data_IF_133842669324
#
_entry.id   IF_133842669324
#
_cell.length_a   1.000
_cell.length_b   1.000
_cell.length_c   1.000
_cell.angle_alpha   90.00
_cell.angle_beta   90.00
_cell.angle_gamma   90.00
#
_symmetry.space_group_name_H-M   'P 1'
#
loop_
_entity.id
_entity.type
_entity.pdbx_description
1 polymer ?
#
# COMPACT_ATOMS: atom_id res chain seq x y z
N UNK A 1 6.90 -8.98 38.24
CA UNK A 1 5.53 -8.39 38.05
C UNK A 1 6.49 -6.52 37.31
N UNK A 2 6.17 -6.84 36.23
CA UNK A 2 6.97 -5.29 35.18
C UNK A 2 5.47 -4.63 34.99
N UNK A 3 5.58 -3.25 35.31
CA UNK A 3 4.69 -2.49 34.87
C UNK A 3 4.68 -2.06 33.49
N UNK A 4 4.29 -2.56 32.62
CA UNK A 4 4.26 -1.54 30.91
C UNK A 4 2.81 -0.79 31.49
N UNK A 5 2.79 0.54 31.70
CA UNK A 5 2.45 1.56 31.81
C UNK A 5 2.64 1.73 30.51
N UNK A 6 1.11 1.23 29.31
CA UNK A 6 0.31 1.64 28.38
C UNK A 6 0.10 2.90 28.71
N UNK A 7 0.50 4.39 28.04
CA UNK A 7 -0.25 5.58 28.20
C UNK A 7 -0.64 5.35 27.10
N UNK A 8 -2.02 4.98 26.96
CA UNK A 8 -3.02 5.23 25.69
C UNK A 8 -2.87 6.66 25.41
N UNK A 9 -2.46 7.44 24.62
CA UNK A 9 -2.58 8.04 23.91
C UNK A 9 -4.06 8.13 22.89
N UNK A 10 -4.63 8.37 23.20
CA UNK A 10 -6.34 8.77 22.65
C UNK A 10 -5.74 9.53 21.53
N UNK A 11 -6.69 9.22 20.56
CA UNK A 11 -7.18 10.31 19.70
C UNK A 11 -5.67 11.24 18.60
N UNK A 12 -5.67 10.25 17.63
CA UNK A 12 -4.81 11.08 16.76
C UNK A 12 -3.57 10.09 16.14
N UNK A 13 -4.31 8.97 15.63
CA UNK A 13 -3.54 7.84 15.31
C UNK A 13 -3.47 7.91 13.74
N UNK A 14 -2.26 9.12 13.80
CA UNK A 14 -1.56 8.86 12.60
C UNK A 14 -0.23 7.96 11.92
N UNK A 15 -0.35 7.47 10.96
CA UNK A 15 0.68 6.23 10.86
C UNK A 15 2.14 6.31 11.04
N UNK A 16 2.48 6.92 11.96
CA UNK A 16 3.66 7.87 12.28
C UNK A 16 3.99 6.76 13.78
N UNK A 17 3.10 6.24 14.32
CA UNK A 17 2.89 5.13 15.48
C UNK A 17 2.62 3.61 15.20
N UNK A 18 2.45 3.15 13.76
CA UNK A 18 2.19 1.71 13.58
C UNK A 18 3.56 1.35 13.85
N UNK A 19 3.67 -0.16 13.74
CA UNK A 19 4.67 -1.40 14.10
C UNK A 19 6.17 -0.82 12.84
N UNK A 20 7.04 -1.13 12.77
CA UNK A 20 8.23 -1.18 11.67
C UNK A 20 9.25 -2.51 12.33
N UNK A 21 8.56 -3.39 13.24
CA UNK A 21 8.99 -4.64 12.69
C UNK A 21 7.88 -5.72 12.43
N UNK A 22 7.21 -5.47 11.53
CA UNK A 22 6.09 -6.69 10.82
C UNK A 22 6.55 -7.49 10.69
N UNK A 23 6.00 -9.25 10.77
CA UNK A 23 6.53 -10.22 9.54
C UNK A 23 5.84 -9.84 8.58
N UNK A 24 6.98 -10.29 7.31
CA UNK A 24 6.59 -10.19 6.02
C UNK A 24 5.20 -11.00 6.03
N UNK A 25 4.88 -11.98 6.30
CA UNK A 25 3.56 -12.47 6.09
C UNK A 25 2.61 -12.04 6.82
N UNK A 26 2.45 -11.45 8.20
CA UNK A 26 1.40 -10.82 8.70
C UNK A 26 1.09 -9.69 8.18
N UNK A 27 2.11 -8.79 7.06
CA UNK A 27 1.87 -7.47 6.59
C UNK A 27 1.31 -7.86 5.27
N UNK A 28 1.90 -9.23 4.95
CA UNK A 28 1.53 -9.69 3.34
C UNK A 28 -0.20 -10.14 3.24
N UNK A 29 -0.55 -10.43 4.36
CA UNK A 29 -1.92 -10.85 5.15
C UNK A 29 -3.07 -10.05 4.90
N UNK A 30 -2.56 -8.88 4.97
CA UNK A 30 -3.54 -7.70 4.85
C UNK A 30 -3.11 -6.65 3.88
N UNK A 31 -1.84 -6.75 3.17
CA UNK A 31 -1.42 -5.89 1.97
C UNK A 31 -2.49 -6.52 0.60
N UNK A 32 -2.10 -7.88 0.51
CA UNK A 32 -3.15 -8.37 -0.26
C UNK A 32 -4.59 -9.25 0.24
N UNK A 33 -5.16 -8.88 1.21
CA UNK A 33 -6.48 -9.16 1.57
C UNK A 33 -7.81 -8.50 0.41
N UNK A 34 -7.86 -9.90 -0.52
CA UNK A 34 -8.95 -9.32 -1.13
C UNK A 34 -10.47 -9.50 -0.77
N UNK A 35 -10.57 -9.06 0.22
CA UNK A 35 -11.66 -8.90 0.98
C UNK A 35 -12.71 -8.03 0.38
N UNK A 36 -12.40 -7.20 0.07
CA UNK A 36 -12.95 -5.88 -0.68
C UNK A 36 -13.27 -6.09 -2.41
N UNK A 37 -13.13 -7.53 -2.71
CA UNK A 37 -13.14 -7.39 -4.42
C UNK A 37 -14.13 -7.80 -4.78
N UNK A 38 -15.62 -8.24 -4.01
CA UNK A 38 -17.00 -8.82 -4.30
C UNK A 38 -18.12 -7.19 -4.44
N UNK A 39 -16.95 -6.36 -3.64
CA UNK A 39 -17.60 -4.85 -3.57
C UNK A 39 -17.66 -4.48 -5.06
N UNK A 40 -19.17 -3.64 -5.24
CA UNK A 40 -19.73 -2.89 -6.23
C UNK A 40 -19.15 -1.82 -6.63
N UNK A 41 -18.58 -1.88 -7.63
CA UNK A 41 -17.48 -0.59 -8.13
C UNK A 41 -18.32 0.54 -7.97
N UNK A 42 -19.64 0.80 -7.80
CA UNK A 42 -20.26 1.66 -8.11
C UNK A 42 -21.14 2.24 -6.43
N UNK A 43 -20.02 1.17 -5.74
CA UNK A 43 -20.68 1.65 -4.20
C UNK A 43 -19.42 1.99 -3.58
N UNK A 44 -19.43 3.17 -3.96
CA UNK A 44 -18.35 4.22 -3.45
C UNK A 44 -18.14 4.50 -2.09
N UNK A 45 -19.66 4.34 -1.38
CA UNK A 45 -19.19 4.19 0.42
C UNK A 45 -18.55 2.41 0.52
N UNK A 46 -19.17 1.67 0.19
CA UNK A 46 -18.90 0.53 0.19
C UNK A 46 -17.32 0.32 -0.33
N UNK A 47 -16.58 0.72 -0.73
CA UNK A 47 -15.13 0.62 -1.61
C UNK A 47 -14.77 1.62 -0.61
N UNK A 48 -15.00 2.94 -0.07
CA UNK A 48 -14.19 3.22 0.99
C UNK A 48 -14.13 2.83 2.05
N UNK A 49 -15.16 2.17 2.65
CA UNK A 49 -15.20 1.15 4.14
C UNK A 49 -14.17 0.21 3.63
N UNK A 50 -13.84 -0.09 2.68
CA UNK A 50 -12.76 -1.23 2.42
C UNK A 50 -11.31 -0.90 2.54
N UNK A 51 -11.09 0.41 2.04
CA UNK A 51 -9.88 0.75 1.86
C UNK A 51 -9.96 1.24 3.41
N UNK A 52 -10.56 2.24 3.77
CA UNK A 52 -10.16 1.93 5.35
C UNK A 52 -9.92 1.41 5.91
N UNK A 53 -10.68 0.36 6.27
CA UNK A 53 -10.18 -0.93 6.86
C UNK A 53 -9.21 -1.60 6.72
N UNK A 54 -8.38 -1.96 5.20
CA UNK A 54 -7.23 -2.27 5.18
C UNK A 54 -6.54 -1.52 5.45
N UNK A 55 -6.69 -0.32 5.58
CA UNK A 55 -5.01 0.87 5.85
C UNK A 55 -5.03 0.97 7.20
N UNK A 56 -6.37 0.73 8.22
CA UNK A 56 -6.47 0.43 9.70
C UNK A 56 -6.09 -0.89 10.14
N UNK A 57 -5.58 -2.05 9.19
CA UNK A 57 -5.34 -3.76 9.76
C UNK A 57 -3.67 -2.88 9.22
N UNK A 58 -3.34 -2.31 8.39
CA UNK A 58 -1.81 -2.12 7.85
C UNK A 58 -1.50 -1.01 8.83
N UNK A 59 -2.07 -0.34 9.27
CA UNK A 59 -1.51 0.60 10.72
C UNK A 59 -1.43 -0.35 12.12
N UNK A 60 -2.33 -1.15 12.38
CA UNK A 60 -2.16 -2.42 13.13
C UNK A 60 -0.72 -3.07 13.15
N UNK A 61 -0.97 -3.50 11.95
CA UNK A 61 0.73 -4.57 11.61
C UNK A 61 1.66 -4.53 11.60
N UNK A 62 1.82 -2.45 11.10
CA UNK A 62 2.66 -2.08 10.31
C UNK A 62 3.80 -2.66 9.04
N UNK A 63 4.71 -2.11 9.29
CA UNK A 63 5.44 -2.67 8.02
C UNK A 63 6.83 -3.64 8.28
N UNK A 64 7.72 -4.14 7.47
CA UNK A 64 8.69 -4.73 7.84
C UNK A 64 9.77 -3.89 8.52
N UNK A 65 10.70 -4.58 9.16
CA UNK A 65 11.71 -4.24 9.50
C UNK A 65 13.24 -3.71 7.88
N UNK A 66 12.76 -4.38 6.98
CA UNK A 66 13.25 -4.37 5.84
C UNK A 66 13.25 -3.27 4.49
N UNK A 67 11.66 -3.20 5.01
CA UNK A 67 11.44 -1.66 3.82
C UNK A 67 11.95 -0.58 4.69
N UNK A 68 12.69 -0.21 3.19
CA UNK A 68 13.75 1.31 3.77
C UNK A 68 12.74 2.47 4.19
N UNK A 69 13.78 3.88 4.62
CA UNK A 69 12.79 4.83 5.23
C UNK A 69 11.79 5.46 4.04
N UNK A 70 12.36 5.41 2.98
CA UNK A 70 11.46 6.00 1.90
C UNK A 70 9.43 5.07 1.72
N UNK A 71 10.12 3.92 1.54
CA UNK A 71 8.66 2.85 2.13
C UNK A 71 8.20 2.82 2.82
N UNK A 72 8.95 3.13 4.20
CA UNK A 72 8.19 3.46 5.39
C UNK A 72 7.39 4.45 5.36
N UNK A 73 7.96 6.00 5.06
CA UNK A 73 7.25 7.43 4.97
C UNK A 73 6.21 6.82 3.98
N UNK A 74 6.01 6.08 2.67
CA UNK A 74 5.01 6.11 1.98
C UNK A 74 4.25 5.26 2.66
N UNK A 75 4.13 4.38 3.71
CA UNK A 75 2.96 3.78 4.12
C UNK A 75 2.29 4.92 5.41
N UNK A 76 3.37 5.47 5.68
CA UNK A 76 2.78 6.56 6.87
C UNK A 76 1.61 7.35 5.88
N UNK A 77 2.00 7.85 4.71
CA UNK A 77 1.82 9.24 3.97
C UNK A 77 0.13 8.31 3.58
N UNK A 78 -0.16 7.03 2.87
CA UNK A 78 -0.72 6.17 2.41
C UNK A 78 -2.59 6.38 3.51
N UNK A 79 -1.95 5.59 4.71
CA UNK A 79 -2.67 5.62 5.69
C UNK A 79 -3.40 6.81 6.18
N UNK A 80 -2.50 7.68 6.46
CA UNK A 80 -2.81 9.22 7.26
C UNK A 80 -4.37 9.69 6.12
N UNK A 81 -3.29 9.61 4.53
CA UNK A 81 -4.28 9.96 3.19
C UNK A 81 -5.92 9.18 3.32
N UNK A 82 -5.92 8.10 3.32
CA UNK A 82 -6.94 6.93 3.19
C UNK A 82 -7.55 7.28 4.62
N UNK A 83 -7.52 7.52 5.68
CA UNK A 83 -8.06 7.84 6.97
C UNK A 83 -8.44 9.30 6.69
N UNK A 84 -8.47 10.39 5.84
CA UNK A 84 -9.20 11.52 5.77
C UNK A 84 -10.14 11.38 4.47
N UNK A 85 -10.13 10.55 3.78
CA UNK A 85 -11.13 10.25 2.49
C UNK A 85 -12.42 10.32 3.14
N UNK A 86 -13.22 10.91 2.35
CA UNK A 86 -15.15 10.84 2.49
C UNK A 86 -15.49 10.03 1.12
N UNK A 87 -16.63 10.01 0.61
CA UNK A 87 -17.50 9.09 -0.18
C UNK A 87 -16.91 9.82 -1.73
N UNK A 88 -16.90 11.34 -0.90
CA UNK A 88 -16.52 12.35 -2.33
C UNK A 88 -15.12 12.19 -3.17
N UNK A 89 -14.47 11.83 -2.33
CA UNK A 89 -13.06 11.68 -2.36
C UNK A 89 -12.92 10.91 -3.69
N UNK A 90 -13.23 9.58 -3.32
CA UNK A 90 -13.05 8.57 -4.54
C UNK A 90 -13.47 8.87 -5.91
N UNK A 91 -14.88 9.78 -5.39
CA UNK A 91 -15.50 10.07 -7.02
C UNK A 91 -14.23 10.83 -7.81
N UNK A 92 -13.53 11.39 -7.11
CA UNK A 92 -12.37 12.17 -7.52
C UNK A 92 -11.27 11.64 -7.82
N UNK A 93 -10.60 10.76 -7.31
CA UNK A 93 -10.13 9.57 -7.82
C UNK A 93 -9.62 9.00 -9.09
N UNK A 94 -10.70 8.60 -8.90
CA UNK A 94 -10.82 8.18 -11.21
C UNK A 94 -10.56 9.53 -11.76
N UNK A 95 -10.42 10.39 -11.06
CA UNK A 95 -10.43 11.85 -12.24
C UNK A 95 -9.23 12.84 -12.15
N UNK A 96 -8.85 12.54 -10.74
CA UNK A 96 -7.64 13.42 -10.56
C UNK A 96 -5.93 12.82 -10.47
N UNK A 97 -5.33 14.05 -10.62
CA UNK A 97 -3.92 13.62 -10.83
C UNK A 97 -3.31 13.06 -9.08
N UNK A 98 -2.69 12.01 -8.92
CA UNK A 98 -1.93 12.06 -7.88
C UNK A 98 -1.35 13.25 -6.84
N UNK A 99 -0.58 13.63 -7.60
CA UNK A 99 -0.59 15.52 -7.16
C UNK A 99 -1.71 16.43 -6.52
N UNK A 100 -2.82 16.14 -6.88
CA UNK A 100 -3.74 17.07 -6.32
C UNK A 100 -4.30 16.56 -5.19
N UNK A 101 -3.74 15.13 -4.63
CA UNK A 101 -4.22 14.57 -3.50
C UNK A 101 -3.07 14.32 -2.80
N UNK A 102 -2.33 14.28 -3.18
CA UNK A 102 -0.56 14.79 -2.38
C UNK A 102 0.42 15.32 -2.78
N UNK A 103 1.54 15.53 -2.24
CA UNK A 103 2.51 16.61 -2.70
C UNK A 103 3.06 15.30 -3.84
N UNK A 104 3.89 15.68 -4.62
CA UNK A 104 4.91 15.16 -5.88
C UNK A 104 5.79 13.86 -5.12
N UNK A 105 6.23 14.88 -3.67
CA UNK A 105 7.39 13.85 -2.98
C UNK A 105 6.68 12.63 -2.10
N UNK A 106 5.41 13.61 -1.69
CA UNK A 106 4.48 12.28 -1.31
C UNK A 106 4.31 10.70 -1.92
N UNK A 107 3.23 11.20 -3.12
CA UNK A 107 3.37 10.03 -4.30
C UNK A 107 4.54 9.58 -4.56
N UNK A 108 5.52 9.64 -4.75
CA UNK A 108 7.01 9.06 -4.69
C UNK A 108 6.81 8.41 -3.41
N UNK A 109 6.50 8.52 -2.43
CA UNK A 109 7.21 7.81 -1.21
C UNK A 109 6.05 6.64 -1.09
N UNK A 110 4.31 6.68 -1.79
CA UNK A 110 3.48 5.84 -1.32
C UNK A 110 4.17 4.82 -3.08
N UNK A 111 4.86 5.51 -3.73
CA UNK A 111 4.87 4.84 -4.84
C UNK A 111 5.99 3.68 -4.28
N UNK A 112 7.17 3.89 -3.50
CA UNK A 112 7.86 3.04 -3.03
C UNK A 112 7.50 2.16 -1.98
N UNK A 113 6.46 2.68 -1.54
CA UNK A 113 5.80 1.88 -0.39
C UNK A 113 4.89 0.38 -0.71
N UNK A 114 4.48 0.66 -1.80
CA UNK A 114 3.91 -0.35 -3.22
C UNK A 114 4.41 -1.08 -4.19
N UNK A 115 5.86 -0.39 -4.08
CA UNK A 115 6.86 -1.19 -4.59
C UNK A 115 7.26 -2.62 -3.35
N UNK A 116 7.64 -1.90 -2.23
CA UNK A 116 8.05 -2.57 -1.47
C UNK A 116 7.12 -3.80 -1.05
N UNK A 117 6.05 -3.30 -0.94
CA UNK A 117 5.11 -4.48 -0.59
C UNK A 117 4.50 -5.25 -1.48
N UNK A 118 4.42 -5.28 -2.94
CA UNK A 118 4.71 -5.81 -4.20
C UNK A 118 5.72 -7.09 -4.06
N UNK A 119 6.87 -6.47 -4.36
CA UNK A 119 8.37 -7.32 -3.67
C UNK A 119 7.98 -8.44 -3.27
N UNK A 120 8.33 -7.89 -1.80
CA UNK A 120 7.93 -8.45 -0.52
C UNK A 120 7.01 -9.56 -0.44
N UNK A 121 5.55 -9.15 -1.04
CA UNK A 121 4.44 -10.07 -0.94
C UNK A 121 4.00 -11.09 -2.37
N UNK A 122 5.03 -10.55 -3.37
CA UNK A 122 4.59 -11.43 -4.61
C UNK A 122 6.13 -11.87 -5.30
N UNK A 123 6.88 -12.54 -4.68
CA UNK A 123 8.35 -12.65 -4.85
C UNK A 123 7.99 -13.84 -6.50
N UNK A 124 7.24 -14.00 -6.54
CA UNK A 124 7.39 -14.71 -7.67
C UNK A 124 6.81 -14.20 -9.15
N UNK A 125 6.43 -12.83 -8.96
CA UNK A 125 6.07 -12.06 -10.23
C UNK A 125 7.28 -11.74 -10.69
N UNK A 126 8.48 -10.91 -9.57
CA UNK A 126 9.95 -10.63 -9.68
C UNK A 126 10.72 -12.13 -10.73
N UNK A 127 10.18 -13.10 -10.55
CA UNK A 127 10.98 -13.72 -10.88
C UNK A 127 10.00 -14.02 -12.84
N UNK A 128 8.97 -13.98 -13.00
CA UNK A 128 8.15 -13.50 -13.89
C UNK A 128 8.40 -12.11 -14.97
N UNK A 129 9.17 -11.15 -14.66
CA UNK A 129 9.73 -9.77 -15.01
C UNK A 129 11.12 -10.35 -15.41
N UNK A 130 11.92 -10.85 -14.93
CA UNK A 130 13.24 -11.47 -15.25
C UNK A 130 12.96 -12.16 -16.62
N UNK A 131 12.16 -13.52 -16.07
CA UNK A 131 11.84 -14.47 -17.35
C UNK A 131 11.02 -13.69 -18.55
N UNK A 132 10.27 -12.71 -18.46
CA UNK A 132 9.76 -11.96 -19.58
C UNK A 132 10.68 -10.76 -20.44
N UNK A 133 11.38 -10.42 -19.57
CA UNK A 133 12.67 -9.49 -20.06
C UNK A 133 13.68 -10.57 -20.98
N UNK A 134 14.17 -11.64 -20.81
CA UNK A 134 14.61 -12.85 -21.44
C UNK A 134 14.49 -13.48 -22.55
N UNK A 135 12.95 -13.26 -22.81
CA UNK A 135 11.73 -13.60 -23.67
C UNK A 135 11.76 -12.43 -25.59
N UNK A 136 11.68 -11.46 -24.20
CA UNK A 136 12.04 -10.19 -25.61
C UNK A 136 12.98 -10.18 -26.22
N UNK A 137 13.64 -10.39 -25.27
CA UNK A 137 15.57 -10.41 -26.33
C UNK A 137 15.53 -11.58 -27.23
N UNK A 138 14.51 -12.37 -27.05
CA UNK A 138 14.84 -14.18 -27.73
C UNK A 138 13.62 -13.66 -29.11
N UNK A 139 12.92 -12.43 -29.04
CA UNK A 139 11.74 -12.39 -30.16
C UNK A 139 12.70 -12.22 -31.26
N UNK A 140 12.38 -12.70 -32.46
CA UNK A 140 13.26 -12.58 -33.56
C UNK A 140 12.46 -11.53 -34.06
N UNK A 141 13.29 -10.09 -34.35
CA UNK A 141 13.31 -9.18 -34.98
C UNK A 141 12.65 -9.58 -36.24
N UNK A 142 10.90 -8.95 -36.62
CA UNK A 142 10.99 -9.48 -38.02
C UNK A 142 11.77 -8.68 -39.17
N UNK A 143 12.06 -9.30 -40.39
CA UNK A 143 12.76 -9.44 -40.83
C UNK A 143 11.74 -7.98 -41.93
N UNK A 144 11.72 -6.46 -42.03
CA UNK A 144 11.53 -5.50 -43.02
C UNK A 144 11.40 -6.10 -44.29
N UNK A 145 9.65 -5.98 -44.47
CA UNK A 145 9.86 -6.60 -45.83
C UNK A 145 9.31 -5.09 -46.94
#
# INVERSE_FOLDING_TARGET
PLLLAVTLTACGGGASGAPDDASVEDFCDVFLDDSGSDIDPEDNGALLDAIQEQADRLADVGTPEDFDEEAREGFEVFVDVVSDFDEGDIEDLDSADPGDIVSEEDADKVTAFFTAGGEACTPELDDLEDELGDLEDQLPSEPAS
#
